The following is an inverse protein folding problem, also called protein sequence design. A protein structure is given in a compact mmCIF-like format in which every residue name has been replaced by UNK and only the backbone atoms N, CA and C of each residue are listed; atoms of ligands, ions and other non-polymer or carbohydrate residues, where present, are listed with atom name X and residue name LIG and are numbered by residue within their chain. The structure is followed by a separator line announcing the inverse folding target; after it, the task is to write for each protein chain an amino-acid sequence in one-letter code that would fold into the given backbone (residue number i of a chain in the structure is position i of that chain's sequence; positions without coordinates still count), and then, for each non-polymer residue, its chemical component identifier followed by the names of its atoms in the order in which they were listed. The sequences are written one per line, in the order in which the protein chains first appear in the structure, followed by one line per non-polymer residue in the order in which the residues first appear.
data_IF_950199294912
#
_entry.id   IF_950199294912
#
_cell.length_a   1.000
_cell.length_b   1.000
_cell.length_c   1.000
_cell.angle_alpha   90.00
_cell.angle_beta   90.00
_cell.angle_gamma   90.00
#
_symmetry.space_group_name_H-M   'P 1'
#
loop_
_entity.id
_entity.type
_entity.pdbx_description
1 polymer ?
#
# COMPACT_ATOMS: atom_id res chain seq x y z
N UNK A 1 -10.50 -20.50 18.74
CA UNK A 1 -8.88 -20.81 18.30
C UNK A 1 -8.16 -21.20 19.51
N UNK A 2 -7.49 -22.45 19.70
CA UNK A 2 -7.08 -23.04 20.81
C UNK A 2 -5.42 -22.05 21.04
N UNK A 3 -5.54 -21.77 22.37
CA UNK A 3 -4.10 -21.34 23.06
C UNK A 3 -2.95 -22.45 22.83
N UNK A 4 -1.91 -21.97 22.24
CA UNK A 4 -0.76 -22.91 22.15
C UNK A 4 -0.33 -23.44 23.24
N UNK A 5 0.06 -24.75 23.11
CA UNK A 5 0.69 -25.07 24.59
C UNK A 5 1.97 -24.01 25.02
N UNK A 6 2.78 -23.99 24.28
CA UNK A 6 3.68 -22.70 24.66
C UNK A 6 3.08 -21.39 25.64
N UNK A 7 2.37 -21.27 25.16
CA UNK A 7 1.44 -19.60 25.72
C UNK A 7 0.86 -20.80 26.92
N UNK A 8 -0.15 -21.58 27.37
CA UNK A 8 -0.36 -22.27 28.26
C UNK A 8 0.68 -22.52 29.83
N UNK A 9 1.84 -23.08 29.21
CA UNK A 9 3.26 -23.61 30.30
C UNK A 9 3.29 -21.86 30.60
N UNK A 10 3.36 -21.20 29.97
CA UNK A 10 4.05 -19.53 30.27
C UNK A 10 2.94 -18.87 31.41
N UNK A 11 1.90 -18.97 31.03
CA UNK A 11 0.71 -18.70 31.85
C UNK A 11 0.71 -19.16 33.25
N UNK A 12 0.90 -20.51 33.30
CA UNK A 12 1.21 -21.55 34.31
C UNK A 12 2.15 -20.73 35.43
N UNK A 13 3.34 -20.88 34.89
CA UNK A 13 4.61 -20.47 35.66
C UNK A 13 4.22 -19.07 35.76
N UNK A 14 3.45 -17.96 35.72
CA UNK A 14 3.00 -16.68 35.87
C UNK A 14 2.52 -16.50 37.18
N UNK A 15 1.07 -17.92 37.18
CA UNK A 15 0.48 -17.81 38.30
C UNK A 15 1.04 -18.38 39.28
N UNK A 16 2.16 -19.09 39.27
CA UNK A 16 3.15 -19.65 40.08
C UNK A 16 3.97 -18.96 40.90
N UNK A 17 4.32 -17.10 40.23
CA UNK A 17 4.98 -16.55 41.06
C UNK A 17 6.30 -16.67 39.98
N UNK A 18 6.40 -17.31 39.05
CA UNK A 18 7.64 -17.69 38.18
C UNK A 18 8.18 -16.57 37.05
N UNK A 19 9.10 -16.33 37.03
CA UNK A 19 9.67 -15.06 36.08
C UNK A 19 9.25 -15.87 35.11
N UNK A 20 8.35 -14.92 34.17
CA UNK A 20 8.19 -14.97 32.77
C UNK A 20 9.08 -14.42 31.75
N UNK A 21 9.27 -15.56 30.79
CA UNK A 21 10.67 -15.18 30.10
C UNK A 21 10.23 -14.25 28.69
N UNK A 22 9.15 -13.91 28.28
CA UNK A 22 8.44 -12.79 27.86
C UNK A 22 9.02 -11.48 27.91
N UNK A 23 9.59 -11.20 29.37
CA UNK A 23 10.04 -9.78 29.97
C UNK A 23 11.00 -10.11 29.90
N UNK A 24 11.87 -11.01 29.37
CA UNK A 24 13.61 -11.09 28.95
C UNK A 24 13.70 -11.45 27.15
N UNK A 25 12.47 -11.04 27.11
CA UNK A 25 12.77 -10.92 25.44
C UNK A 25 13.08 -10.46 25.26
N UNK A 26 14.22 -9.73 23.97
CA UNK A 26 14.24 -8.36 23.47
C UNK A 26 13.16 -8.49 22.69
N UNK A 27 12.88 -7.11 22.74
CA UNK A 27 11.82 -6.45 21.23
C UNK A 27 12.36 -5.83 20.28
N UNK A 28 11.54 -6.03 19.03
CA UNK A 28 12.10 -5.72 17.97
C UNK A 28 12.24 -4.05 18.07
N UNK A 29 12.28 -3.53 18.31
CA UNK A 29 12.30 -1.61 18.54
C UNK A 29 11.57 -1.54 17.72
N UNK A 30 10.79 -1.37 17.26
CA UNK A 30 9.80 -1.07 15.90
C UNK A 30 10.31 -0.90 14.40
N UNK A 31 11.37 -2.02 14.53
CA UNK A 31 11.86 -2.66 13.02
C UNK A 31 10.80 -3.80 12.81
N UNK A 32 10.24 -3.78 11.88
CA UNK A 32 9.52 -4.85 11.46
C UNK A 32 10.65 -5.75 10.31
N UNK A 33 10.62 -7.17 10.85
CA UNK A 33 11.54 -8.17 10.18
C UNK A 33 11.57 -8.19 8.73
N UNK A 34 10.05 -8.17 9.00
CA UNK A 34 9.45 -8.31 6.93
C UNK A 34 10.54 -7.65 6.32
N UNK A 35 10.98 -8.76 5.76
CA UNK A 35 11.97 -8.25 4.23
C UNK A 35 10.97 -7.43 3.29
N UNK A 36 12.05 -6.05 2.71
CA UNK A 36 11.26 -5.56 1.69
C UNK A 36 11.27 -6.18 0.48
N UNK A 37 10.33 -7.15 0.18
CA UNK A 37 10.47 -8.50 -1.09
C UNK A 37 10.42 -7.12 -2.48
N UNK A 38 11.16 -8.04 -3.46
CA UNK A 38 10.87 -7.14 -4.51
C UNK A 38 9.06 -7.53 -5.46
N UNK A 39 8.41 -6.25 -5.58
CA UNK A 39 7.02 -7.02 -6.07
C UNK A 39 7.60 -8.09 -7.55
N UNK A 40 6.30 -8.83 -7.43
CA UNK A 40 6.07 -9.91 -8.42
C UNK A 40 5.78 -9.41 -9.49
N UNK A 41 5.82 -9.59 -10.48
CA UNK A 41 5.15 -9.38 -11.89
C UNK A 41 4.03 -8.88 -12.23
N UNK A 42 3.38 -9.96 -11.69
CA UNK A 42 1.67 -9.62 -11.29
C UNK A 42 1.42 -8.38 -10.82
N UNK A 43 1.93 -8.20 -9.36
CA UNK A 43 1.99 -7.14 -8.47
C UNK A 43 2.23 -5.62 -9.90
N UNK A 44 3.30 -5.65 -10.38
CA UNK A 44 3.97 -4.65 -11.23
C UNK A 44 2.88 -4.43 -12.30
N UNK A 45 2.29 -4.97 -12.89
CA UNK A 45 1.36 -5.38 -13.97
C UNK A 45 0.46 -4.33 -13.57
N UNK A 46 -0.78 -5.26 -12.44
CA UNK A 46 -1.50 -4.64 -11.59
C UNK A 46 -1.60 -2.90 -11.10
N UNK A 47 -0.44 -3.09 -10.73
CA UNK A 47 0.19 -1.32 -10.47
C UNK A 47 -0.40 -0.44 -11.46
N UNK A 48 0.90 -0.68 -12.74
CA UNK A 48 0.54 -0.15 -13.84
C UNK A 48 -0.68 0.38 -14.26
N UNK A 49 -1.41 -1.12 -14.56
CA UNK A 49 -2.70 -0.59 -15.05
C UNK A 49 -3.59 0.20 -14.03
N UNK A 50 -3.52 0.25 -12.75
CA UNK A 50 -4.00 1.23 -11.70
C UNK A 50 -3.41 2.78 -11.81
N UNK A 51 -2.21 2.62 -11.66
CA UNK A 51 -1.87 4.19 -11.28
C UNK A 51 -2.18 5.06 -12.73
N UNK A 52 -1.89 4.51 -13.82
CA UNK A 52 -2.07 5.22 -15.44
C UNK A 52 -3.85 5.14 -15.59
N UNK A 53 -4.81 4.86 -14.98
CA UNK A 53 -6.10 4.83 -14.68
C UNK A 53 -6.48 6.21 -14.72
N UNK A 54 -6.75 6.95 -16.31
CA UNK A 54 -6.98 8.62 -16.30
C UNK A 54 -8.43 8.27 -15.69
N UNK A 55 -8.80 9.70 -15.07
CA UNK A 55 -10.31 9.76 -14.47
C UNK A 55 -11.26 9.78 -15.76
N UNK A 56 -12.28 9.01 -15.85
CA UNK A 56 -12.70 9.25 -17.27
C UNK A 56 -14.15 10.63 -17.58
N UNK A 57 -13.97 10.85 -16.23
CA UNK A 57 -14.73 12.38 -15.91
C UNK A 57 -13.77 13.35 -15.93
N UNK A 58 -12.77 13.36 -16.96
CA UNK A 58 -11.65 14.32 -17.07
C UNK A 58 -11.46 14.89 -18.29
N UNK A 59 -12.75 13.69 -19.16
CA UNK A 59 -12.50 14.05 -20.58
C UNK A 59 -13.70 14.90 -20.88
N UNK A 60 -14.19 15.95 -20.14
CA UNK A 60 -15.37 16.87 -20.29
C UNK A 60 -14.58 18.29 -21.28
N UNK A 61 -14.39 18.01 -22.38
CA UNK A 61 -14.73 19.46 -22.79
C UNK A 61 -13.05 20.10 -23.07
N UNK A 62 -11.97 20.35 -23.28
CA UNK A 62 -10.91 20.74 -23.27
C UNK A 62 -10.01 20.49 -24.93
N UNK A 63 -10.71 20.35 -25.63
CA UNK A 63 -9.84 20.82 -27.21
C UNK A 63 -9.13 22.15 -27.21
N UNK A 64 -8.07 22.19 -26.35
CA UNK A 64 -7.36 23.53 -26.94
C UNK A 64 -6.95 23.42 -28.82
N UNK A 65 -7.62 22.91 -29.68
CA UNK A 65 -7.25 22.60 -30.75
C UNK A 65 -8.24 23.74 -32.04
N UNK A 66 -9.26 23.16 -31.41
CA UNK A 66 -10.15 23.42 -32.39
C UNK A 66 -10.79 25.31 -32.58
N UNK A 67 -10.38 26.18 -32.10
CA UNK A 67 -10.39 27.35 -31.65
C UNK A 67 -9.37 28.29 -32.72
N UNK A 68 -8.62 28.08 -32.96
CA UNK A 68 -7.23 28.53 -33.14
C UNK A 68 -6.91 28.59 -34.97
N UNK A 69 -7.68 27.48 -34.90
CA UNK A 69 -7.62 27.45 -37.17
C UNK A 69 -8.68 28.21 -37.45
N UNK A 70 -9.73 28.78 -36.94
CA UNK A 70 -10.83 29.55 -37.81
C UNK A 70 -10.83 31.31 -37.64
N UNK A 71 -9.71 31.35 -36.93
CA UNK A 71 -9.59 32.75 -36.68
C UNK A 71 -8.56 33.67 -37.53
N UNK A 72 -7.83 32.83 -38.80
CA UNK A 72 -6.92 33.33 -39.15
C UNK A 72 -7.71 33.21 -40.38
N UNK A 73 -8.18 32.85 -40.70
CA UNK A 73 -9.12 32.57 -42.23
C UNK A 73 -10.51 34.28 -42.41
N UNK A 74 -10.61 34.87 -41.31
CA UNK A 74 -11.39 35.40 -41.04
C UNK A 74 -11.29 37.26 -40.89
N UNK A 75 -9.92 37.44 -41.03
CA UNK A 75 -9.03 38.34 -41.26
C UNK A 75 -8.48 39.34 -42.29
N UNK A 76 -8.83 37.99 -43.96
CA UNK A 76 -8.59 38.38 -45.02
C UNK A 76 -10.23 38.37 -46.23
N UNK A 77 -10.97 39.17 -45.65
CA UNK A 77 -11.94 39.60 -47.38
C UNK A 77 -12.58 41.06 -46.52
#
# INVERSE_FOLDING_TARGET
MSTSKAKKIRQKLEKQGKLNPELMRGSWMGVNPIVRTMPTLKQKVSHLHKKHKRNPGLDSNDSFLYTHFNKILLISS
#
